data_IF_991967490014
#
_entry.id   IF_991967490014
#
_cell.length_a   1.000
_cell.length_b   1.000
_cell.length_c   1.000
_cell.angle_alpha   90.00
_cell.angle_beta   90.00
_cell.angle_gamma   90.00
#
_symmetry.space_group_name_H-M   'P 1'
#
loop_
_entity.id
_entity.type
_entity.pdbx_description
1 polymer ?
#
# COMPACT_ATOMS: atom_id res chain seq x y z
N UNK A 1 -56.96 -33.58 -14.26
CA UNK A 1 -56.59 -32.79 -13.26
C UNK A 1 -54.97 -32.59 -13.05
N UNK A 2 -54.82 -31.30 -13.50
CA UNK A 2 -53.66 -31.04 -13.43
C UNK A 2 -53.01 -30.33 -12.09
N UNK A 3 -51.86 -31.08 -11.48
CA UNK A 3 -51.30 -30.21 -10.32
C UNK A 3 -49.92 -29.36 -10.75
N UNK A 4 -50.11 -27.96 -11.24
CA UNK A 4 -49.07 -27.50 -11.35
C UNK A 4 -48.27 -27.36 -9.92
N UNK A 5 -47.06 -27.92 -9.42
CA UNK A 5 -46.00 -27.21 -8.35
C UNK A 5 -45.22 -26.41 -9.09
N UNK A 6 -45.40 -25.31 -9.02
CA UNK A 6 -44.64 -24.06 -9.27
C UNK A 6 -43.20 -24.25 -8.58
N UNK A 7 -41.84 -24.42 -9.00
CA UNK A 7 -40.81 -24.48 -8.90
C UNK A 7 -40.34 -22.80 -7.90
N UNK A 8 -40.34 -22.93 -6.93
CA UNK A 8 -39.75 -21.33 -6.93
C UNK A 8 -38.56 -22.19 -5.44
N UNK A 9 -37.75 -22.03 -7.44
CA UNK A 9 -36.39 -22.85 -6.87
C UNK A 9 -35.24 -21.15 -6.69
N UNK A 10 -35.50 -21.03 -6.14
CA UNK A 10 -33.77 -20.53 -5.01
C UNK A 10 -32.97 -19.40 -5.75
N UNK A 11 -33.35 -18.27 -5.12
CA UNK A 11 -32.57 -16.84 -5.09
C UNK A 11 -31.96 -16.70 -3.88
N UNK A 12 -31.82 -17.52 -2.88
CA UNK A 12 -31.00 -17.85 -1.64
C UNK A 12 -29.48 -18.16 -1.51
N UNK A 13 -29.20 -18.05 -2.82
CA UNK A 13 -27.91 -18.50 -2.93
C UNK A 13 -26.68 -17.27 -3.13
N UNK A 14 -26.90 -16.55 -3.30
CA UNK A 14 -26.13 -15.25 -3.74
C UNK A 14 -25.71 -14.15 -2.57
N UNK A 15 -26.20 -14.34 -1.51
CA UNK A 15 -25.91 -13.54 -0.38
C UNK A 15 -25.00 -14.29 1.00
N UNK A 16 -24.58 -15.18 0.95
CA UNK A 16 -23.99 -15.57 1.38
C UNK A 16 -22.46 -16.20 1.45
N UNK A 17 -21.67 -14.76 1.10
CA UNK A 17 -20.49 -14.96 1.26
C UNK A 17 -19.88 -14.99 2.71
N UNK A 18 -19.02 -15.77 2.68
CA UNK A 18 -18.77 -15.83 4.06
C UNK A 18 -17.45 -14.65 4.58
N UNK A 19 -17.80 -14.24 5.88
CA UNK A 19 -16.91 -12.98 6.47
C UNK A 19 -15.64 -13.84 6.04
N UNK A 20 -15.01 -14.90 6.25
CA UNK A 20 -13.81 -15.35 6.11
C UNK A 20 -13.56 -14.80 4.47
N UNK A 21 -14.22 -15.26 3.72
CA UNK A 21 -13.39 -14.80 2.49
C UNK A 21 -13.05 -13.09 1.70
N UNK A 22 -14.20 -12.39 2.52
CA UNK A 22 -13.73 -11.04 2.83
C UNK A 22 -12.23 -10.75 3.38
N UNK A 23 -11.86 -11.45 4.37
CA UNK A 23 -10.72 -11.25 4.88
C UNK A 23 -9.38 -11.81 3.99
N UNK A 24 -9.70 -12.93 3.54
CA UNK A 24 -8.79 -13.60 2.16
C UNK A 24 -8.63 -12.61 1.18
N UNK A 25 -9.42 -11.52 0.71
CA UNK A 25 -9.96 -10.89 -0.43
C UNK A 25 -9.48 -9.29 0.16
N UNK A 26 -8.86 -9.08 1.25
CA UNK A 26 -8.31 -7.84 2.25
C UNK A 26 -6.75 -8.20 1.76
N UNK A 27 -6.80 -9.78 2.06
CA UNK A 27 -4.90 -9.57 1.98
C UNK A 27 -4.55 -10.33 0.74
N UNK A 28 -5.17 -10.63 -0.37
CA UNK A 28 -4.99 -10.89 -1.66
C UNK A 28 -4.64 -9.42 -2.33
N UNK A 29 -5.83 -8.09 -1.96
CA UNK A 29 -5.53 -6.79 -2.22
C UNK A 29 -4.86 -6.11 -2.12
N UNK A 30 -4.19 -6.09 -0.88
CA UNK A 30 -3.44 -4.84 -0.11
C UNK A 30 -2.14 -6.13 -0.51
N UNK A 31 -2.10 -7.23 -0.64
CA UNK A 31 -0.53 -7.85 -1.20
C UNK A 31 -0.25 -7.22 -2.53
N UNK A 32 -1.17 -7.48 -3.86
CA UNK A 32 -1.15 -6.79 -5.16
C UNK A 32 -0.94 -5.51 -5.32
N UNK A 33 -1.43 -4.68 -4.36
CA UNK A 33 -1.07 -2.81 -3.99
C UNK A 33 0.12 -2.81 -3.64
N UNK A 34 1.23 -3.85 -2.71
CA UNK A 34 2.29 -4.05 -2.55
C UNK A 34 3.27 -4.26 -3.71
N UNK A 35 3.61 -2.98 -4.18
CA UNK A 35 4.84 -3.28 -5.53
C UNK A 35 6.29 -3.73 -4.58
N UNK A 36 6.92 -5.10 -5.53
CA UNK A 36 8.17 -4.85 -4.84
C UNK A 36 8.60 -4.21 -5.74
N UNK A 37 8.95 -3.15 -6.64
CA UNK A 37 9.83 -2.14 -7.22
C UNK A 37 9.28 -0.86 -6.04
N UNK A 38 8.57 -0.60 -5.62
CA UNK A 38 8.27 0.09 -4.47
C UNK A 38 9.15 -0.11 -3.27
N UNK A 39 9.42 -1.66 -2.61
CA UNK A 39 9.82 -1.62 -1.77
C UNK A 39 11.37 -1.97 -1.67
N UNK A 40 11.66 -2.32 -3.12
CA UNK A 40 13.62 -1.92 -3.66
C UNK A 40 13.43 -0.67 -3.48
N UNK A 41 13.06 0.39 -4.21
CA UNK A 41 13.15 1.85 -3.82
C UNK A 41 13.10 2.01 -2.35
N UNK A 42 12.19 1.93 -1.34
CA UNK A 42 12.56 2.28 0.03
C UNK A 42 13.47 1.83 0.93
N UNK A 43 13.99 0.71 0.23
CA UNK A 43 15.08 0.02 1.28
C UNK A 43 16.50 0.59 0.43
N UNK A 44 16.74 1.10 -0.59
CA UNK A 44 17.85 1.46 -1.47
C UNK A 44 17.60 3.06 -1.03
N UNK A 45 16.67 3.48 -0.61
CA UNK A 45 15.97 4.93 -0.21
C UNK A 45 16.92 5.14 1.12
N UNK A 46 16.59 3.80 2.28
CA UNK A 46 16.73 4.33 3.70
C UNK A 46 18.19 3.64 3.27
N UNK A 47 19.09 2.60 2.60
CA UNK A 47 20.03 2.23 3.06
C UNK A 47 21.19 3.96 2.14
N UNK A 48 20.90 4.63 1.52
CA UNK A 48 21.54 5.47 0.99
C UNK A 48 21.35 6.92 2.19
N UNK A 49 20.04 7.29 2.70
CA UNK A 49 19.62 8.29 3.75
C UNK A 49 20.70 7.59 5.03
N UNK A 50 20.62 6.09 5.12
CA UNK A 50 21.73 6.21 6.67
C UNK A 50 23.18 6.03 6.14
N UNK A 51 23.90 6.19 5.20
CA UNK A 51 24.85 6.28 4.19
C UNK A 51 25.13 7.80 4.71
N UNK A 52 24.45 8.08 4.57
CA UNK A 52 24.83 9.92 4.33
C UNK A 52 24.96 10.46 5.87
N UNK A 53 24.17 9.77 6.70
CA UNK A 53 23.67 9.81 8.32
C UNK A 53 25.48 9.55 8.91
N UNK A 54 25.74 8.30 8.43
CA UNK A 54 26.87 7.80 9.05
C UNK A 54 28.05 8.20 8.69
N UNK A 55 28.32 8.47 7.39
CA UNK A 55 30.11 8.71 7.03
C UNK A 55 29.51 10.27 6.12
N UNK A 56 28.93 10.75 6.24
CA UNK A 56 28.78 11.89 5.85
C UNK A 56 27.94 12.36 4.22
N UNK A 57 27.68 13.66 3.79
CA UNK A 57 27.10 13.67 2.54
C UNK A 57 28.10 13.83 1.74
N UNK A 58 28.17 13.30 0.11
CA UNK A 58 28.71 13.52 -1.10
C UNK A 58 27.76 13.85 -2.34
N UNK A 59 27.99 14.67 -3.07
CA UNK A 59 27.12 15.08 -4.49
C UNK A 59 26.63 14.01 -4.65
N UNK A 60 27.46 13.07 -4.88
CA UNK A 60 26.94 11.72 -5.68
C UNK A 60 25.38 10.97 -4.66
N UNK A 61 25.79 10.73 -3.36
CA UNK A 61 24.74 10.39 -2.64
C UNK A 61 23.65 11.05 -2.56
N UNK A 62 23.85 12.09 -2.81
CA UNK A 62 22.71 13.59 -2.11
C UNK A 62 21.91 13.20 -3.88
N UNK A 63 22.58 13.46 -5.10
CA UNK A 63 22.16 13.03 -6.47
C UNK A 63 21.05 11.78 -6.44
N UNK A 64 21.88 10.68 -5.59
CA UNK A 64 20.81 9.44 -5.96
C UNK A 64 19.72 9.97 -4.83
N UNK A 65 20.00 10.16 -3.45
CA UNK A 65 18.85 9.88 -2.73
C UNK A 65 17.88 10.80 -3.31
N UNK A 66 18.21 12.06 -4.03
CA UNK A 66 17.00 12.80 -4.79
C UNK A 66 16.43 12.37 -5.90
N UNK A 67 17.23 11.65 -6.48
CA UNK A 67 16.19 10.82 -7.50
C UNK A 67 15.71 9.64 -7.07
N UNK A 68 15.75 9.10 -6.23
CA UNK A 68 14.90 7.82 -5.45
C UNK A 68 13.76 8.24 -4.96
N UNK A 69 14.05 9.78 -4.23
CA UNK A 69 12.61 10.07 -3.11
C UNK A 69 11.56 10.80 -4.73
N UNK A 70 12.42 11.14 -5.13
CA UNK A 70 11.70 11.34 -7.02
C UNK A 70 11.08 10.61 -6.90
N UNK A 71 11.50 9.45 -7.02
CA UNK A 71 10.74 7.82 -8.03
C UNK A 71 9.41 7.76 -7.23
N UNK A 72 10.18 7.72 -5.86
CA UNK A 72 9.35 7.07 -4.20
C UNK A 72 7.89 7.88 -4.25
N UNK A 73 7.94 9.03 -4.09
CA UNK A 73 6.99 9.55 -3.98
C UNK A 73 5.38 9.63 -4.36
N UNK A 74 5.42 9.38 -6.16
CA UNK A 74 4.38 8.99 -6.65
C UNK A 74 3.67 7.46 -6.47
N UNK A 75 4.65 6.59 -6.39
CA UNK A 75 4.32 5.10 -6.04
C UNK A 75 3.79 5.04 -4.41
N UNK A 76 4.08 5.63 -3.44
CA UNK A 76 3.78 5.60 -2.18
C UNK A 76 2.38 6.30 -2.20
N UNK A 77 2.33 7.58 -2.89
CA UNK A 77 0.81 8.06 -2.72
C UNK A 77 -0.14 7.17 -3.27
N UNK A 78 0.11 6.54 -4.49
CA UNK A 78 -0.84 6.05 -5.18
C UNK A 78 -1.36 4.45 -4.59
N UNK A 79 -0.17 3.75 -3.89
CA UNK A 79 -0.45 2.79 -2.84
C UNK A 79 -0.91 2.87 -1.64
N UNK A 80 -0.92 3.99 -1.10
CA UNK A 80 -1.64 4.87 -0.29
C UNK A 80 -3.17 5.09 -0.66
N UNK A 81 -3.26 5.84 -1.94
CA UNK A 81 -4.63 5.95 -2.16
C UNK A 81 -5.62 4.39 -2.49
N UNK A 82 -4.57 3.76 -3.25
CA UNK A 82 -5.69 2.55 -3.44
C UNK A 82 -5.75 1.59 -1.99
N UNK A 83 -5.30 1.78 -1.10
CA UNK A 83 -4.82 0.58 0.38
C UNK A 83 -6.41 1.91 0.96
N UNK A 84 -6.46 2.83 0.74
CA UNK A 84 -7.42 3.55 1.95
C UNK A 84 -8.87 3.71 0.57
N UNK A 85 -8.55 3.53 -0.55
CA UNK A 85 -10.23 3.22 -1.03
C UNK A 85 -10.35 1.55 -1.01
N UNK A 86 -9.41 0.83 -0.38
CA UNK A 86 -10.24 -0.37 -0.92
C UNK A 86 -10.99 -0.87 0.72
N UNK A 87 -10.98 0.05 1.16
CA UNK A 87 -12.14 -0.25 2.64
C UNK A 87 -11.57 -1.25 3.52
N UNK A 88 -10.25 -1.90 2.86
CA UNK A 88 -9.71 -2.84 4.12
C UNK A 88 -9.05 -2.39 5.36
N UNK A 89 -9.07 -1.54 5.75
CA UNK A 89 -8.24 -0.77 7.26
C UNK A 89 -9.62 -1.13 7.78
N UNK A 90 -10.89 -1.01 7.52
CA UNK A 90 -12.25 -1.34 8.25
C UNK A 90 -12.41 -3.27 8.46
N UNK A 91 -11.83 -3.99 8.02
CA UNK A 91 -11.74 -5.01 7.70
C UNK A 91 -11.50 -5.53 9.23
N UNK A 92 -12.71 -6.58 9.93
CA UNK A 92 -12.39 -6.90 11.59
C UNK A 92 -11.20 -7.19 11.94
N UNK A 93 -10.34 -8.50 10.80
CA UNK A 93 -9.21 -9.34 11.14
C UNK A 93 -8.24 -8.75 11.01
N UNK A 94 -7.97 -7.77 9.71
CA UNK A 94 -6.84 -7.39 9.18
C UNK A 94 -6.42 -5.75 9.47
N UNK A 95 -7.39 -4.98 10.15
CA UNK A 95 -7.61 -3.61 9.56
C UNK A 95 -6.59 -3.01 10.83
N UNK A 96 -6.07 -3.59 11.72
CA UNK A 96 -5.18 -3.07 12.54
C UNK A 96 -3.53 -3.40 12.13
N UNK A 97 -3.63 -4.39 11.31
CA UNK A 97 -2.35 -4.66 10.21
C UNK A 97 -2.13 -3.32 8.86
N UNK A 98 -3.57 -3.33 8.90
CA UNK A 98 -3.49 -2.41 7.84
C UNK A 98 -3.20 -1.09 8.09
N UNK A 99 -3.56 -0.78 8.88
CA UNK A 99 -3.45 0.61 9.65
C UNK A 99 -2.23 0.86 9.53
N UNK A 100 -1.41 0.00 10.11
CA UNK A 100 0.29 0.11 10.02
C UNK A 100 0.64 -0.05 9.49
N UNK A 101 0.69 -0.66 8.21
CA UNK A 101 1.21 -0.25 7.28
C UNK A 101 0.73 0.93 6.28
N UNK A 102 -0.33 1.32 6.55
CA UNK A 102 -0.56 2.64 5.66
C UNK A 102 0.20 4.00 6.88
N UNK A 103 0.38 3.66 7.87
CA UNK A 103 1.43 4.67 8.78
C UNK A 103 2.39 4.60 8.51
N UNK A 104 3.02 3.43 8.41
CA UNK A 104 4.45 3.22 7.93
C UNK A 104 5.32 3.59 6.19
N UNK A 105 4.07 3.29 5.64
CA UNK A 105 3.78 4.38 4.28
C UNK A 105 3.83 5.88 4.08
N UNK A 106 2.93 6.44 5.23
CA UNK A 106 2.54 7.94 5.08
C UNK A 106 4.10 8.17 5.76
N UNK A 107 4.85 7.92 6.61
CA UNK A 107 6.23 8.02 7.30
C UNK A 107 7.23 8.31 5.94
N UNK A 108 6.84 6.53 5.49
CA UNK A 108 7.83 6.73 3.70
C UNK A 108 7.81 8.28 2.88
N UNK A 109 6.49 8.05 2.93
CA UNK A 109 5.83 9.24 2.03
C UNK A 109 6.31 10.93 2.37
N UNK A 110 6.22 10.95 4.04
CA UNK A 110 6.99 12.12 4.36
C UNK A 110 8.13 12.45 4.21
N UNK A 111 9.15 11.27 4.64
CA UNK A 111 10.38 11.51 4.54
C UNK A 111 10.74 11.86 3.45
N UNK A 112 10.38 11.47 2.41
CA UNK A 112 10.62 11.27 0.51
C UNK A 112 10.21 12.84 0.18
N UNK A 113 8.90 13.32 0.51
CA UNK A 113 8.64 14.85 -0.01
C UNK A 113 10.08 15.61 1.09
N UNK A 114 10.00 15.11 1.92
CA UNK A 114 10.96 16.21 2.84
C UNK A 114 12.18 16.20 1.98
N UNK A 115 12.75 15.16 1.65
CA UNK A 115 14.11 14.93 0.68
C UNK A 115 13.29 15.74 -0.12
N UNK A 116 12.91 16.04 -1.21
CA UNK A 116 12.24 16.67 -2.33
C UNK A 116 12.67 18.07 -2.57
N UNK A 117 11.62 18.48 -1.49
CA UNK A 117 11.99 19.74 -0.93
C UNK A 117 12.88 20.58 -0.94
N UNK A 118 14.14 19.69 -0.25
CA UNK A 118 15.48 20.52 -0.45
C UNK A 118 15.99 21.29 -1.17
N UNK A 119 17.03 22.07 -1.01
CA UNK A 119 17.07 22.74 -2.39
C UNK A 119 18.37 22.19 -3.47
N UNK A 120 19.18 21.42 -2.53
CA UNK A 120 19.90 20.16 -3.23
C UNK A 120 19.27 19.06 -4.41
N UNK A 121 18.10 19.25 -3.73
CA UNK A 121 17.15 18.34 -4.61
C UNK A 121 16.14 18.91 -5.57
N UNK A 122 16.09 20.27 -5.98
CA UNK A 122 15.68 21.06 -7.14
C UNK A 122 16.75 21.32 -8.33
#
# INVERSE_FOLDING_TARGET
>A
MLVRFACCATLAGALLMPQGARAEGCAAQISKLMSKDTEKLTTRYNRITRQIQERGSSPRLVAEECRIARALTPRLQGQLTAIKESGCIKDPQMGNMIADIVRGHEDDLAMALKTTARSECR
#
